data_IF_759431783200
#
_entry.id   IF_759431783200
#
_cell.length_a   1.000
_cell.length_b   1.000
_cell.length_c   1.000
_cell.angle_alpha   90.00
_cell.angle_beta   90.00
_cell.angle_gamma   90.00
#
_symmetry.space_group_name_H-M   'P 1'
#
loop_
_entity.id
_entity.type
_entity.pdbx_description
1 polymer ?
#
# COMPACT_ATOMS: atom_id res chain seq x y z
N UNK A 1 -1.62 -22.24 -23.97
CA UNK A 1 -0.73 -20.77 -23.97
C UNK A 1 -1.80 -20.42 -23.03
N UNK A 2 -3.34 -19.84 -22.95
CA UNK A 2 -3.94 -18.98 -22.00
C UNK A 2 -3.71 -18.95 -20.64
N UNK A 3 -3.96 -20.42 -19.83
CA UNK A 3 -3.15 -20.49 -18.59
C UNK A 3 -2.00 -20.33 -18.34
N UNK A 4 -0.86 -19.87 -18.83
CA UNK A 4 0.38 -19.18 -18.74
C UNK A 4 -0.18 -17.89 -18.05
N UNK A 5 -0.67 -16.70 -18.84
CA UNK A 5 -0.99 -15.66 -19.37
C UNK A 5 -2.12 -15.32 -17.32
N UNK A 6 -3.06 -16.55 -17.14
CA UNK A 6 -3.74 -16.35 -15.88
C UNK A 6 -3.00 -16.79 -15.20
N UNK A 7 -2.17 -17.75 -14.88
CA UNK A 7 -0.84 -17.92 -13.73
C UNK A 7 -0.28 -16.68 -13.32
N UNK A 8 0.30 -16.00 -14.34
CA UNK A 8 0.82 -14.91 -14.30
C UNK A 8 0.30 -13.53 -13.81
N UNK A 9 -1.25 -13.61 -14.13
CA UNK A 9 -2.24 -12.84 -13.64
C UNK A 9 -2.21 -12.89 -11.91
N UNK A 10 -2.38 -13.99 -11.76
CA UNK A 10 -2.56 -14.35 -10.08
C UNK A 10 -0.94 -13.88 -9.31
N UNK A 11 -0.06 -14.46 -10.17
CA UNK A 11 1.07 -13.81 -9.49
C UNK A 11 1.56 -12.91 -9.39
N UNK A 12 1.14 -11.71 -10.15
CA UNK A 12 0.99 -10.62 -10.05
C UNK A 12 -0.06 -9.43 -9.06
N UNK A 13 -1.12 -10.06 -9.04
CA UNK A 13 -2.55 -10.05 -8.00
C UNK A 13 -1.70 -10.06 -6.33
N UNK A 14 -1.03 -11.53 -6.16
CA UNK A 14 -0.52 -11.46 -4.85
C UNK A 14 0.09 -10.51 -4.35
N UNK A 15 1.57 -10.18 -5.91
CA UNK A 15 2.72 -9.56 -5.80
C UNK A 15 1.96 -8.04 -4.86
N UNK A 16 0.92 -7.42 -5.99
CA UNK A 16 -0.07 -6.13 -5.31
C UNK A 16 -0.42 -6.23 -4.10
N UNK A 17 -1.04 -7.31 -3.70
CA UNK A 17 -1.80 -7.55 -2.14
C UNK A 17 -0.87 -7.70 -0.87
N UNK A 18 0.63 -7.90 -1.37
CA UNK A 18 1.79 -7.99 -0.39
C UNK A 18 2.03 -6.31 -0.87
N UNK A 19 2.60 -5.42 -1.41
CA UNK A 19 2.64 -4.57 -1.62
C UNK A 19 1.67 -3.55 -0.91
N UNK A 20 0.32 -3.55 -1.45
CA UNK A 20 -0.68 -2.87 -0.25
C UNK A 20 -0.49 -3.09 0.63
N UNK A 21 -0.33 -3.87 1.46
CA UNK A 21 -0.29 -4.01 2.88
C UNK A 21 0.75 -3.78 3.37
N UNK A 22 2.27 -4.18 2.84
CA UNK A 22 3.39 -3.47 3.20
C UNK A 22 3.37 -1.87 3.53
N UNK A 23 2.66 -1.04 2.24
CA UNK A 23 2.76 0.02 2.64
C UNK A 23 1.40 1.06 3.12
N UNK A 24 0.49 -0.18 3.45
CA UNK A 24 -0.41 0.49 4.91
C UNK A 24 0.27 -0.27 6.05
N UNK A 25 0.57 -0.85 6.21
CA UNK A 25 1.90 -0.80 7.43
C UNK A 25 2.84 0.36 8.07
N UNK A 26 3.06 0.60 6.96
CA UNK A 26 4.30 1.65 7.01
C UNK A 26 3.59 2.91 7.17
N UNK A 27 2.24 3.48 6.46
CA UNK A 27 1.90 4.39 6.42
C UNK A 27 1.27 4.58 8.17
N UNK A 28 0.20 3.13 8.94
CA UNK A 28 0.23 3.29 10.22
C UNK A 28 0.71 3.76 10.84
N UNK A 29 2.27 2.65 11.08
CA UNK A 29 3.59 3.14 11.67
C UNK A 29 3.72 4.72 11.35
N UNK A 30 4.01 5.16 10.83
CA UNK A 30 4.19 6.72 10.57
C UNK A 30 3.17 7.44 10.89
N UNK A 31 2.12 7.36 11.03
CA UNK A 31 1.06 8.46 11.73
C UNK A 31 0.83 8.04 13.56
N UNK A 32 1.54 6.53 14.06
CA UNK A 32 1.32 6.69 14.95
C UNK A 32 2.68 7.23 15.14
N UNK A 33 3.78 7.10 15.02
CA UNK A 33 4.73 7.82 15.32
C UNK A 33 4.86 9.40 15.36
N UNK A 34 3.68 10.15 14.64
CA UNK A 34 3.59 11.26 14.57
C UNK A 34 2.82 11.90 15.39
N UNK A 35 1.66 11.02 15.86
CA UNK A 35 0.66 11.39 17.04
C UNK A 35 1.04 11.21 18.18
N UNK A 36 2.16 10.54 18.14
CA UNK A 36 3.16 10.20 19.86
C UNK A 36 4.37 11.74 19.57
N UNK A 37 4.81 12.31 18.56
CA UNK A 37 5.34 13.01 18.29
C UNK A 37 5.12 14.23 19.27
N UNK A 38 5.40 14.90 20.65
CA UNK A 38 5.48 16.00 21.30
C UNK A 38 5.75 17.25 19.85
N UNK A 39 6.82 17.42 19.37
CA UNK A 39 6.68 18.40 18.51
C UNK A 39 6.46 18.56 17.04
N UNK A 40 6.45 19.26 15.98
CA UNK A 40 5.97 18.90 14.72
C UNK A 40 7.26 18.48 13.88
N UNK A 41 7.63 17.30 13.66
CA UNK A 41 8.47 17.23 12.38
C UNK A 41 8.04 17.04 11.30
N UNK A 42 8.81 17.68 10.21
CA UNK A 42 8.29 18.20 9.18
C UNK A 42 8.86 16.33 8.15
N UNK A 43 9.88 16.08 7.93
CA UNK A 43 10.15 15.13 7.34
C UNK A 43 9.58 13.83 7.89
N UNK A 44 9.05 13.21 9.15
CA UNK A 44 7.62 12.70 9.43
C UNK A 44 6.72 12.88 8.84
N UNK A 45 6.19 14.31 8.46
CA UNK A 45 5.19 14.58 8.04
C UNK A 45 5.25 14.32 7.01
N UNK A 46 6.21 14.83 5.91
CA UNK A 46 6.22 14.49 4.82
C UNK A 46 6.08 12.96 4.37
N UNK A 47 7.26 12.41 4.53
CA UNK A 47 7.56 10.95 4.65
C UNK A 47 5.72 10.17 4.73
N UNK A 48 5.25 10.85 5.80
CA UNK A 48 3.77 9.96 6.49
C UNK A 48 3.09 10.50 4.86
N UNK A 49 2.96 11.30 4.38
CA UNK A 49 2.01 11.83 3.36
C UNK A 49 2.47 11.23 2.02
N UNK A 50 3.77 10.69 1.99
CA UNK A 50 4.24 10.31 0.84
C UNK A 50 4.11 8.45 0.86
N UNK A 51 3.62 7.44 1.99
CA UNK A 51 3.18 6.78 2.59
C UNK A 51 1.41 6.57 2.06
N UNK A 52 0.85 7.78 2.06
CA UNK A 52 -0.22 7.69 2.39
C UNK A 52 -1.06 7.67 0.62
N UNK A 53 -0.15 8.76 0.11
CA UNK A 53 -0.32 8.77 -1.48
C UNK A 53 0.06 7.08 -2.22
N UNK A 54 1.00 6.60 -1.56
CA UNK A 54 1.28 5.51 -2.06
C UNK A 54 0.03 4.46 -2.31
N UNK A 55 -0.22 4.48 -0.88
CA UNK A 55 -1.19 3.38 -0.45
C UNK A 55 -2.84 3.66 -1.44
N UNK A 56 -3.27 4.89 -1.39
CA UNK A 56 -4.32 5.29 -2.01
C UNK A 56 -4.20 4.72 -3.76
N UNK A 57 -3.22 5.18 -3.88
CA UNK A 57 -2.95 4.72 -5.53
C UNK A 57 -2.86 2.81 -5.94
N UNK A 58 -2.30 2.40 -4.20
CA UNK A 58 -2.20 0.83 -4.71
C UNK A 58 -3.37 0.43 -4.33
N UNK A 59 -4.47 0.74 -3.54
CA UNK A 59 -5.54 0.39 -3.07
C UNK A 59 -6.68 0.66 -4.30
N UNK A 60 -6.74 1.88 -5.05
CA UNK A 60 -6.95 2.09 -6.11
C UNK A 60 -6.66 0.82 -7.64
N UNK A 61 -5.69 0.27 -7.73
CA UNK A 61 -5.41 -0.48 -8.37
C UNK A 61 -6.30 -2.14 -8.23
N UNK A 62 -6.21 -2.20 -6.72
CA UNK A 62 -6.92 -3.57 -6.45
C UNK A 62 -8.17 -3.30 -6.54
N UNK A 63 -8.59 -2.32 -6.32
CA UNK A 63 -10.02 -2.26 -6.76
C UNK A 63 -10.23 -2.27 -8.59
N UNK A 64 -9.59 -1.55 -9.31
CA UNK A 64 -9.42 -1.72 -10.81
C UNK A 64 -9.35 -3.48 -10.59
N UNK A 65 -8.24 -4.10 -10.61
CA UNK A 65 -8.11 -5.71 -10.75
C UNK A 65 -9.80 -6.60 -9.77
N UNK A 66 -10.08 -5.84 -9.37
CA UNK A 66 -11.58 -6.90 -8.35
C UNK A 66 -10.95 -7.71 -7.72
N UNK A 67 -9.62 -7.19 -7.07
CA UNK A 67 -9.03 -8.46 -6.00
C UNK A 67 -9.31 -7.87 -4.69
N UNK A 68 -10.22 -9.44 -3.78
CA UNK A 68 -10.70 -9.02 -2.83
C UNK A 68 -9.53 -9.14 -1.60
N UNK A 69 -9.57 -8.07 -0.83
CA UNK A 69 -8.70 -7.83 0.47
C UNK A 69 -8.95 -8.95 1.09
N UNK A 70 -8.11 -10.03 1.59
CA UNK A 70 -8.61 -10.46 2.74
C UNK A 70 -8.15 -9.78 4.13
#
# INVERSE_FOLDING_TARGET
MFSKKQKLRKAYDALLLDLVTNVKNEWVQQNALQNLSFEFNEELYFRTKVAEAKYVFLFREVKRRNIRLQ
#
